data_IF_682087311636
#
_entry.id   IF_682087311636
#
_cell.length_a   1.000
_cell.length_b   1.000
_cell.length_c   1.000
_cell.angle_alpha   90.00
_cell.angle_beta   90.00
_cell.angle_gamma   90.00
#
_symmetry.space_group_name_H-M   'P 1'
#
loop_
_entity.id
_entity.type
_entity.pdbx_description
1 polymer ?
#
# COMPACT_ATOMS: atom_id res chain seq x y z
N UNK A 1 22.19 9.27 3.64
CA UNK A 1 22.01 7.85 3.02
C UNK A 1 20.43 7.72 2.95
N UNK A 2 19.81 7.50 2.15
CA UNK A 2 18.25 7.70 1.52
C UNK A 2 17.64 5.72 2.34
N UNK A 3 16.91 6.11 3.25
CA UNK A 3 16.47 4.55 3.95
C UNK A 3 15.43 4.12 3.21
N UNK A 4 15.92 3.58 2.26
CA UNK A 4 14.86 2.20 1.20
C UNK A 4 13.55 2.24 2.24
N UNK A 5 12.63 2.49 1.98
CA UNK A 5 11.21 1.75 2.80
C UNK A 5 10.93 0.11 2.15
N UNK A 6 10.95 -0.79 2.94
CA UNK A 6 10.33 -2.08 2.84
C UNK A 6 9.23 -2.23 2.78
N UNK A 7 8.58 -2.30 1.57
CA UNK A 7 7.34 -2.73 1.16
C UNK A 7 6.88 -4.15 1.34
N UNK A 8 7.95 -5.23 1.42
CA UNK A 8 7.67 -6.47 0.68
C UNK A 8 6.23 -7.22 1.69
N UNK A 9 6.05 -6.98 2.91
CA UNK A 9 5.43 -7.18 3.76
C UNK A 9 3.73 -6.60 3.09
N UNK A 10 3.39 -5.48 2.36
CA UNK A 10 2.33 -4.99 1.57
C UNK A 10 2.64 -6.03 0.44
N UNK A 11 3.15 -6.88 -0.02
CA UNK A 11 3.16 -7.79 -1.31
C UNK A 11 2.86 -9.12 -0.62
N UNK A 12 3.12 -9.45 0.39
CA UNK A 12 3.33 -10.16 1.34
C UNK A 12 1.69 -10.64 1.62
N UNK A 13 0.66 -9.58 2.40
CA UNK A 13 -0.67 -9.71 3.17
C UNK A 13 -1.10 -8.97 2.37
N UNK A 14 -1.15 -8.31 1.47
CA UNK A 14 -2.55 -6.95 0.60
C UNK A 14 -1.68 -6.60 -0.49
N UNK A 15 -1.33 -7.95 -1.21
CA UNK A 15 -1.72 -8.48 -2.88
C UNK A 15 -3.19 -8.06 -3.35
N UNK A 16 -2.99 -7.16 -4.63
CA UNK A 16 -4.16 -6.67 -5.18
C UNK A 16 -5.04 -6.07 -4.70
N UNK A 17 -5.01 -5.75 -3.48
CA UNK A 17 -6.24 -4.70 -2.74
C UNK A 17 -5.45 -3.78 -2.07
N UNK A 18 -6.33 -2.31 -1.68
CA UNK A 18 -6.31 -1.29 -1.41
C UNK A 18 -5.73 -1.21 -0.36
N UNK A 19 -4.61 -0.54 0.19
CA UNK A 19 -4.83 -0.22 1.43
C UNK A 19 -4.47 1.36 2.08
N UNK A 20 -4.63 1.67 2.95
CA UNK A 20 -4.77 2.72 4.07
C UNK A 20 -3.92 2.84 4.97
N UNK A 21 -2.43 3.44 4.46
CA UNK A 21 -1.32 3.76 5.00
C UNK A 21 -1.40 4.99 6.62
N UNK A 22 -1.03 4.92 7.46
CA UNK A 22 -0.82 6.60 8.40
C UNK A 22 0.47 6.71 7.98
N UNK A 23 0.26 8.24 8.34
CA UNK A 23 1.06 9.45 8.09
C UNK A 23 2.77 8.98 8.36
N UNK A 24 3.09 7.69 8.78
CA UNK A 24 4.20 7.20 8.81
C UNK A 24 4.62 6.29 7.71
N UNK A 25 3.91 6.51 6.81
CA UNK A 25 4.04 5.54 5.36
C UNK A 25 4.29 3.94 5.34
N UNK A 26 4.03 3.27 6.57
CA UNK A 26 4.38 2.13 7.17
C UNK A 26 3.39 1.19 7.44
N UNK A 27 2.33 2.29 8.58
CA UNK A 27 1.40 1.27 9.31
C UNK A 27 0.10 0.94 8.32
N UNK A 28 -0.44 -0.03 8.25
CA UNK A 28 -1.64 -0.20 7.48
C UNK A 28 -2.74 -0.04 8.54
N UNK A 29 -3.09 1.03 8.50
CA UNK A 29 -4.40 1.05 9.04
C UNK A 29 -5.78 0.53 8.75
N UNK A 30 -6.02 -0.02 7.09
CA UNK A 30 -7.16 -0.82 6.91
C UNK A 30 -7.05 -1.10 5.64
N UNK A 31 -7.66 -2.50 4.93
CA UNK A 31 -7.36 -2.62 3.89
C UNK A 31 -8.83 -2.99 2.90
N UNK A 32 -8.87 -2.84 1.56
CA UNK A 32 -10.40 -3.38 1.21
C UNK A 32 -9.86 -3.77 -0.30
N UNK A 33 -11.20 -4.07 -0.93
CA UNK A 33 -10.85 -4.48 -2.34
C UNK A 33 -11.32 -3.36 -2.82
N UNK A 34 -11.52 -2.21 -2.66
CA UNK A 34 -11.59 -1.11 -3.62
C UNK A 34 -11.36 0.22 -2.60
N UNK A 35 -10.02 1.42 -3.21
CA UNK A 35 -9.96 2.26 -2.51
C UNK A 35 -10.69 3.00 -1.52
N UNK A 36 -12.48 2.28 -1.81
CA UNK A 36 -13.50 3.53 -1.10
C UNK A 36 -13.48 2.19 0.21
N UNK A 37 -13.77 0.87 -0.13
CA UNK A 37 -13.65 0.03 1.36
C UNK A 37 -12.43 0.30 2.28
N UNK A 38 -11.13 0.73 1.66
CA UNK A 38 -10.22 0.69 2.52
C UNK A 38 -10.44 2.07 3.24
N UNK A 39 -11.05 3.29 2.59
CA UNK A 39 -11.15 4.66 3.09
C UNK A 39 -12.23 4.21 4.09
N UNK A 40 -13.27 4.21 4.12
CA UNK A 40 -14.15 3.61 4.85
C UNK A 40 -13.70 3.13 6.05
N UNK A 41 -13.42 2.05 6.04
CA UNK A 41 -12.17 1.40 7.53
C UNK A 41 -11.65 2.19 7.57
N UNK A 42 -11.02 3.00 7.13
CA UNK A 42 -9.49 3.76 7.82
C UNK A 42 -10.34 4.95 8.72
N UNK A 43 -11.05 5.65 7.70
CA UNK A 43 -11.83 6.94 8.32
C UNK A 43 -12.93 6.71 10.17
N UNK A 44 -13.07 5.42 10.45
CA UNK A 44 -12.98 5.03 11.50
C UNK A 44 -12.16 5.37 12.49
N UNK A 45 -10.59 5.33 12.17
CA UNK A 45 -10.03 5.18 13.59
C UNK A 45 -9.27 6.86 13.09
N UNK A 46 -9.05 7.38 14.23
CA UNK A 46 -8.16 8.41 14.15
C UNK A 46 -7.08 8.83 13.50
N UNK A 47 -6.63 9.93 12.81
CA UNK A 47 -5.11 10.26 12.13
C UNK A 47 -5.51 10.19 11.00
N UNK A 48 -4.70 10.92 9.96
CA UNK A 48 -4.71 10.86 8.32
C UNK A 48 -3.96 9.87 8.30
N UNK A 49 -4.78 9.29 6.82
CA UNK A 49 -4.30 8.37 5.72
C UNK A 49 -4.12 8.66 4.42
N UNK A 50 -3.26 7.53 3.77
CA UNK A 50 -3.36 8.17 2.33
C UNK A 50 -3.89 6.11 1.91
N UNK A 51 -4.30 6.37 0.96
CA UNK A 51 -4.66 5.23 -0.23
C UNK A 51 -3.78 4.67 -0.95
N UNK A 52 -3.52 3.03 -0.95
CA UNK A 52 -1.77 2.52 -2.26
C UNK A 52 -2.51 1.52 -2.48
N UNK A 53 -2.58 1.55 -3.93
CA UNK A 53 -3.15 -0.22 -4.57
C UNK A 53 -1.82 -1.00 -4.78
N UNK A 54 -1.75 -2.06 -3.92
CA UNK A 54 -0.33 -2.84 -4.08
C UNK A 54 -1.04 -3.68 -5.19
N UNK A 55 0.11 -3.82 -5.50
CA UNK A 55 0.16 -4.93 -7.26
C UNK A 55 -0.18 -5.96 -6.92
N UNK A 56 -1.15 -6.28 -7.91
CA UNK A 56 -1.61 -7.76 -7.70
C UNK A 56 -0.30 -9.47 -8.18
N UNK A 57 0.97 -8.28 -9.34
CA UNK A 57 1.84 -8.72 -9.58
C UNK A 57 3.12 -8.12 -9.34
N UNK A 58 4.27 -8.46 -9.03
CA UNK A 58 5.21 -8.01 -9.04
C UNK A 58 6.54 -8.74 -10.12
N UNK A 59 5.54 -7.63 -11.56
CA UNK A 59 6.13 -7.74 -12.66
C UNK A 59 6.93 -6.76 -12.66
N UNK A 60 8.39 -7.11 -12.69
CA UNK A 60 9.47 -6.81 -12.45
C UNK A 60 9.67 -6.13 -14.30
N UNK A 61 10.04 -5.05 -14.63
CA UNK A 61 9.92 -4.43 -15.62
C UNK A 61 11.76 -4.38 -15.80
N UNK A 62 12.26 -5.17 -16.82
CA UNK A 62 13.56 -5.09 -17.15
C UNK A 62 13.88 -4.87 -17.92
N UNK A 63 13.45 -3.29 -18.35
CA UNK A 63 14.39 -2.58 -19.76
C UNK A 63 15.43 -2.47 -20.16
N UNK A 64 15.93 -3.06 -21.21
CA UNK A 64 17.13 -2.79 -22.09
C UNK A 64 16.78 -1.36 -23.52
N UNK A 65 17.65 -0.39 -22.68
CA UNK A 65 17.52 0.39 -23.66
C UNK A 65 18.22 0.09 -25.17
N UNK A 66 17.77 0.07 -26.12
CA UNK A 66 18.55 0.10 -27.31
C UNK A 66 19.25 1.23 -27.57
#
# INVERSE_FOLDING_TARGET
MSNAIDWTHLSENYRGKWVALAEDDRTVVAAGETAKDAHEMAAKKPGRHFLYQVPGTLDLFVGYAI
#
